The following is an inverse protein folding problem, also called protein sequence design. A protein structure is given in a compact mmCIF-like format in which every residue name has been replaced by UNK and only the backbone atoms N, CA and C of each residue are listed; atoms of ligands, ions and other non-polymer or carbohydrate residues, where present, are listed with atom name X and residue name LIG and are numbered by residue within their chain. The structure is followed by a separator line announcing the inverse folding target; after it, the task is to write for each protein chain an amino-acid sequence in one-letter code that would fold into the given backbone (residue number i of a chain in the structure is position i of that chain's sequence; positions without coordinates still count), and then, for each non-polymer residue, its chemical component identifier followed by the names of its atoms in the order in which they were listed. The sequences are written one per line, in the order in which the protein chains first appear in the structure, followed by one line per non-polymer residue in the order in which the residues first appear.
data_IF_496188969407
#
_entry.id   IF_496188969407
#
_cell.length_a   1.000
_cell.length_b   1.000
_cell.length_c   1.000
_cell.angle_alpha   90.00
_cell.angle_beta   90.00
_cell.angle_gamma   90.00
#
_symmetry.space_group_name_H-M   'P 1'
#
loop_
_entity.id
_entity.type
_entity.pdbx_description
1 polymer ?
#
# COMPACT_ATOMS: atom_id res chain seq x y z
N UNK A 1 -3.80 8.66 18.21
CA UNK A 1 -4.23 7.84 16.88
C UNK A 1 -4.27 6.61 17.70
N UNK A 2 -5.28 5.47 16.61
CA UNK A 2 -5.11 4.53 17.11
C UNK A 2 -4.17 3.53 16.87
N UNK A 3 -4.01 2.05 17.23
CA UNK A 3 -2.58 1.54 16.45
C UNK A 3 -2.70 1.31 15.16
N UNK A 4 -4.21 1.05 14.42
CA UNK A 4 -3.81 0.81 12.93
C UNK A 4 -3.89 1.68 12.50
N UNK A 5 -4.65 2.99 12.81
CA UNK A 5 -4.05 4.11 12.22
C UNK A 5 -2.15 4.61 12.09
N UNK A 6 -1.55 3.95 13.10
CA UNK A 6 -0.21 4.60 13.43
C UNK A 6 0.33 3.52 12.43
N UNK A 7 -0.17 2.09 12.25
CA UNK A 7 0.94 1.13 11.23
C UNK A 7 0.31 1.67 10.08
N UNK A 8 -1.08 2.10 9.51
CA UNK A 8 -0.83 2.48 8.21
C UNK A 8 -0.40 3.19 7.65
N UNK A 9 -0.42 4.76 8.42
CA UNK A 9 0.53 5.82 8.00
C UNK A 9 2.19 5.23 8.03
N UNK A 10 2.78 4.53 8.98
CA UNK A 10 4.35 3.83 9.13
C UNK A 10 4.86 3.27 7.39
N UNK A 11 3.60 2.32 7.31
CA UNK A 11 3.79 1.85 6.16
C UNK A 11 3.63 2.51 4.86
N UNK A 12 2.72 3.52 4.83
CA UNK A 12 2.91 4.76 3.84
C UNK A 12 4.21 4.70 3.79
N UNK A 13 4.49 5.36 4.70
CA UNK A 13 5.56 6.66 4.89
C UNK A 13 6.98 5.46 4.08
N UNK A 14 7.24 4.18 5.04
CA UNK A 14 7.99 3.56 4.32
C UNK A 14 8.14 2.91 2.75
N UNK A 15 7.16 2.80 2.25
CA UNK A 15 7.06 2.38 1.01
C UNK A 15 7.30 3.78 0.12
N UNK A 16 6.75 5.01 0.09
CA UNK A 16 7.32 6.30 -0.06
C UNK A 16 9.07 7.01 -0.14
N UNK A 17 9.28 6.64 1.16
CA UNK A 17 11.36 6.60 1.07
C UNK A 17 11.34 5.88 0.40
N UNK A 18 11.08 4.04 0.63
CA UNK A 18 11.97 3.35 -0.52
C UNK A 18 11.60 3.68 -1.62
N UNK A 19 10.51 4.31 -3.00
CA UNK A 19 10.43 4.77 -3.84
C UNK A 19 10.95 5.86 -3.98
N UNK A 20 11.08 6.93 -3.13
CA UNK A 20 12.04 8.40 -2.90
C UNK A 20 13.34 7.74 -2.99
N UNK A 21 14.06 7.19 -2.42
CA UNK A 21 15.72 6.08 -2.17
C UNK A 21 16.30 5.43 -3.96
N UNK A 22 14.88 4.85 -3.89
CA UNK A 22 15.54 4.11 -5.49
C UNK A 22 15.70 5.00 -6.75
N UNK A 23 15.43 5.99 -6.60
CA UNK A 23 15.43 7.20 -7.91
C UNK A 23 17.48 7.17 -8.57
N UNK A 24 18.46 6.92 -7.53
CA UNK A 24 19.40 6.78 -7.84
C UNK A 24 19.66 5.05 -8.72
N UNK A 25 18.61 4.52 -8.04
CA UNK A 25 19.11 3.05 -8.87
C UNK A 25 18.68 3.18 -10.03
N UNK A 26 18.07 3.86 -10.57
CA UNK A 26 17.46 4.28 -11.59
C UNK A 26 18.76 5.17 -12.92
N UNK A 27 19.60 5.89 -12.26
CA UNK A 27 20.16 6.04 -12.99
C UNK A 27 21.25 5.47 -13.61
N UNK A 28 21.05 3.74 -12.70
CA UNK A 28 22.13 3.00 -13.21
C UNK A 28 21.16 2.01 -14.46
N UNK A 29 20.47 2.58 -14.60
CA UNK A 29 19.35 2.45 -16.00
C UNK A 29 19.27 2.91 -17.05
N UNK A 30 19.78 4.15 -16.78
CA UNK A 30 19.82 5.20 -18.20
C UNK A 30 19.77 4.50 -19.71
N UNK A 31 20.42 3.90 -19.79
CA UNK A 31 21.18 3.19 -21.02
C UNK A 31 20.14 2.09 -21.03
N UNK A 32 19.28 1.27 -20.47
CA UNK A 32 18.80 0.39 -20.84
C UNK A 32 17.14 0.68 -21.63
N UNK A 33 16.90 -0.02 -22.36
CA UNK A 33 15.23 0.12 -23.16
C UNK A 33 14.75 0.15 -21.91
N UNK A 34 13.60 0.87 -22.05
CA UNK A 34 12.87 1.61 -20.79
C UNK A 34 11.53 0.31 -20.47
N UNK A 35 10.82 0.11 -21.73
CA UNK A 35 9.74 -0.67 -21.62
C UNK A 35 10.12 -2.15 -21.35
N UNK A 36 11.48 -2.64 -21.60
CA UNK A 36 12.27 -3.97 -21.42
C UNK A 36 12.78 -3.77 -19.59
N UNK A 37 12.97 -2.99 -19.50
CA UNK A 37 12.93 -2.93 -18.03
C UNK A 37 11.73 -2.90 -16.88
N UNK A 38 10.97 -2.12 -17.37
CA UNK A 38 9.46 -2.47 -16.58
C UNK A 38 9.79 -3.66 -16.97
N UNK A 39 9.06 -4.49 -17.71
CA UNK A 39 8.97 -5.64 -18.39
C UNK A 39 9.50 -6.57 -17.28
N UNK A 40 10.89 -6.76 -17.20
CA UNK A 40 11.65 -7.29 -16.24
C UNK A 40 11.29 -6.89 -14.64
N UNK A 41 11.28 -5.72 -14.60
CA UNK A 41 11.11 -5.28 -13.09
C UNK A 41 9.49 -5.69 -12.49
N UNK A 42 8.50 -5.46 -13.59
CA UNK A 42 7.27 -6.39 -13.08
C UNK A 42 6.91 -7.73 -12.88
N UNK A 43 7.59 -7.45 -14.12
CA UNK A 43 7.60 -9.49 -14.49
C UNK A 43 8.70 -10.50 -12.95
N UNK A 44 9.38 -9.87 -12.65
CA UNK A 44 10.23 -10.27 -11.37
C UNK A 44 9.47 -9.79 -9.98
N UNK A 45 9.25 -8.89 -10.20
CA UNK A 45 8.32 -8.51 -8.95
C UNK A 45 6.70 -9.38 -8.96
N UNK A 46 5.86 -9.85 -9.80
CA UNK A 46 5.01 -10.45 -9.90
C UNK A 46 5.39 -11.87 -9.59
N UNK A 47 6.38 -12.44 -9.95
CA UNK A 47 7.03 -13.79 -9.69
C UNK A 47 7.46 -13.74 -8.04
N UNK A 48 8.08 -12.85 -8.01
CA UNK A 48 8.28 -12.89 -5.80
C UNK A 48 7.00 -12.71 -5.02
N UNK A 49 5.73 -11.91 -5.32
CA UNK A 49 5.17 -12.25 -4.76
C UNK A 49 4.01 -13.12 -5.04
N UNK A 50 3.92 -14.22 -6.14
CA UNK A 50 3.31 -15.13 -6.26
C UNK A 50 3.09 -16.00 -4.86
N UNK A 51 4.53 -16.64 -4.16
CA UNK A 51 4.71 -17.24 -3.33
C UNK A 51 3.95 -16.82 -2.32
N UNK A 52 3.65 -15.18 -2.10
CA UNK A 52 2.92 -14.34 -0.64
C UNK A 52 1.94 -14.36 -0.99
N UNK A 53 1.26 -14.23 -2.03
CA UNK A 53 -0.75 -14.72 -2.51
C UNK A 53 -0.94 -15.49 -1.29
N UNK A 54 -2.18 -15.12 -0.99
CA UNK A 54 -3.01 -15.78 0.62
C UNK A 54 -3.29 -17.60 -0.55
N UNK A 55 -3.51 -18.39 0.57
CA UNK A 55 -3.87 -20.04 -0.23
C UNK A 55 -5.51 -19.30 -0.92
N UNK A 56 -6.12 -19.72 -1.84
CA UNK A 56 -7.36 -19.42 -2.43
C UNK A 56 -7.21 -18.42 -3.58
N UNK A 57 -5.93 -17.50 -3.86
CA UNK A 57 -6.15 -16.55 -4.52
C UNK A 57 -6.48 -16.72 -6.15
N UNK A 58 -6.26 -17.62 -6.53
CA UNK A 58 -7.05 -18.75 -7.64
C UNK A 58 -7.93 -18.11 -7.84
N UNK A 59 -9.35 -18.36 -6.90
CA UNK A 59 -10.64 -18.75 -6.24
C UNK A 59 -10.94 -17.01 -6.64
N UNK A 60 -10.25 -16.45 -5.83
CA UNK A 60 -10.93 -14.79 -6.17
C UNK A 60 -10.20 -14.01 -7.32
N UNK A 61 -9.36 -14.37 -8.28
CA UNK A 61 -8.93 -13.73 -9.45
C UNK A 61 -10.24 -14.47 -10.17
N UNK A 62 -10.66 -15.92 -10.55
CA UNK A 62 -11.89 -15.98 -11.33
C UNK A 62 -13.05 -15.64 -10.31
N UNK A 63 -13.59 -15.42 -8.94
CA UNK A 63 -14.60 -14.93 -8.91
C UNK A 63 -14.26 -13.03 -9.43
N UNK A 64 -13.65 -12.34 -9.56
CA UNK A 64 -13.14 -10.80 -10.25
C UNK A 64 -14.37 -10.93 -11.63
N UNK A 65 -15.01 -9.70 -11.36
CA UNK A 65 -16.13 -9.31 -12.56
C UNK A 65 -15.53 -8.33 -13.46
N UNK A 66 -15.58 -8.82 -14.87
CA UNK A 66 -14.94 -8.20 -15.92
C UNK A 66 -14.79 -6.72 -15.75
N UNK A 67 -15.41 -5.74 -15.40
CA UNK A 67 -15.49 -4.58 -14.66
C UNK A 67 -13.87 -4.66 -13.67
N UNK A 68 -14.03 -5.10 -12.90
CA UNK A 68 -12.45 -5.01 -12.36
C UNK A 68 -11.38 -5.58 -12.61
N UNK A 69 -11.58 -6.77 -13.97
CA UNK A 69 -10.49 -6.73 -14.57
C UNK A 69 -10.01 -5.29 -15.58
N UNK A 70 -11.21 -4.50 -16.05
CA UNK A 70 -10.62 -3.67 -16.82
C UNK A 70 -10.15 -2.55 -16.00
N UNK A 71 -10.40 -2.47 -14.42
CA UNK A 71 -10.06 -1.32 -13.96
C UNK A 71 -8.14 -2.10 -13.25
N UNK A 72 -8.02 -3.02 -13.27
CA UNK A 72 -7.13 -3.95 -13.35
C UNK A 72 -5.59 -3.34 -14.00
N UNK A 73 -6.30 -3.52 -15.43
CA UNK A 73 -5.64 -3.28 -16.86
C UNK A 73 -5.28 -1.55 -16.73
N UNK A 74 -6.11 -1.08 -16.31
CA UNK A 74 -5.94 0.47 -16.47
C UNK A 74 -5.39 0.92 -15.11
N UNK A 75 -5.36 0.17 -13.93
CA UNK A 75 -4.58 0.53 -13.30
C UNK A 75 -3.19 0.28 -13.90
N UNK A 76 -2.58 -0.64 -14.32
CA UNK A 76 -1.23 -1.06 -14.57
C UNK A 76 -0.65 -0.13 -15.57
N UNK A 77 -2.12 0.28 -17.07
CA UNK A 77 -1.51 1.24 -18.20
C UNK A 77 -1.09 2.14 -17.92
N UNK A 78 -2.25 3.04 -17.15
CA UNK A 78 -2.20 4.66 -16.74
C UNK A 78 -1.33 4.59 -15.38
N UNK A 79 -1.45 3.93 -14.46
CA UNK A 79 -0.97 4.50 -13.32
C UNK A 79 0.72 3.73 -12.94
N UNK A 80 0.91 2.84 -14.01
CA UNK A 80 2.39 2.05 -13.88
C UNK A 80 3.09 2.70 -15.06
N UNK A 81 2.64 1.81 -16.43
CA UNK A 81 3.33 1.95 -17.61
C UNK A 81 3.75 3.01 -18.01
N UNK A 82 1.90 4.03 -17.89
CA UNK A 82 1.56 5.07 -18.58
C UNK A 82 2.32 6.10 -17.80
N UNK A 83 1.98 6.38 -16.58
CA UNK A 83 2.55 7.19 -15.63
C UNK A 83 4.37 7.24 -15.97
N UNK A 84 4.91 6.06 -15.75
CA UNK A 84 6.61 6.31 -16.24
C UNK A 84 6.98 7.29 -17.61
N UNK A 85 5.71 6.07 -18.56
CA UNK A 85 6.21 6.66 -19.96
C UNK A 85 5.81 8.27 -20.26
N UNK A 86 4.64 8.66 -19.38
CA UNK A 86 4.82 9.70 -19.51
C UNK A 86 5.74 11.15 -18.88
N UNK A 87 6.31 10.28 -17.88
CA UNK A 87 7.54 11.33 -17.24
C UNK A 87 8.77 11.07 -17.98
N UNK A 88 8.93 10.27 -18.60
CA UNK A 88 10.27 10.13 -19.25
C UNK A 88 10.00 11.15 -20.73
N UNK A 89 8.84 10.93 -21.30
CA UNK A 89 8.58 12.02 -22.60
C UNK A 89 8.85 13.47 -21.86
N UNK A 90 8.10 13.86 -20.32
CA UNK A 90 7.93 14.87 -20.11
C UNK A 90 9.66 15.43 -20.20
N UNK A 91 10.71 14.36 -19.89
CA UNK A 91 11.87 14.65 -19.59
C UNK A 91 12.67 15.54 -20.55
N UNK A 92 12.10 14.99 -21.82
CA UNK A 92 12.79 15.23 -23.12
C UNK A 92 13.09 16.48 -23.49
N UNK A 93 11.46 17.36 -22.33
CA UNK A 93 11.78 18.84 -22.87
C UNK A 93 11.56 19.80 -22.12
N UNK A 94 11.68 19.43 -20.78
CA UNK A 94 11.38 19.70 -19.44
C UNK A 94 12.09 19.45 -18.18
N UNK A 95 12.58 20.17 -17.69
CA UNK A 95 13.62 20.22 -16.20
C UNK A 95 12.78 18.79 -15.46
N UNK A 96 13.57 18.13 -14.69
CA UNK A 96 13.43 16.69 -13.80
C UNK A 96 11.87 17.36 -13.06
N UNK A 97 12.30 18.48 -12.26
CA UNK A 97 11.63 19.50 -11.29
C UNK A 97 10.01 19.49 -11.50
N UNK A 98 10.20 19.68 -13.02
CA UNK A 98 8.66 20.09 -13.57
C UNK A 98 7.54 18.79 -13.66
N UNK A 99 7.63 17.44 -14.15
CA UNK A 99 6.95 16.47 -13.77
C UNK A 99 6.91 16.40 -12.30
N UNK A 100 8.11 16.76 -11.62
CA UNK A 100 7.70 16.22 -10.12
C UNK A 100 6.76 16.96 -9.80
N UNK A 101 7.10 18.45 -9.91
CA UNK A 101 5.97 19.50 -9.33
C UNK A 101 4.14 18.98 -9.33
N UNK A 102 4.30 18.49 -10.88
CA UNK A 102 2.88 17.71 -11.01
C UNK A 102 2.48 17.09 -10.13
N UNK A 103 3.40 15.76 -10.20
CA UNK A 103 3.07 14.97 -9.59
C UNK A 103 3.05 15.10 -8.26
N UNK A 104 3.65 16.42 -7.89
CA UNK A 104 3.49 16.19 -6.24
C UNK A 104 2.19 17.38 -5.77
N UNK A 105 1.41 17.30 -7.12
CA UNK A 105 0.03 18.15 -6.81
C UNK A 105 -1.17 16.85 -6.40
N UNK A 106 -0.82 15.47 -6.67
CA UNK A 106 -1.70 14.09 -6.98
C UNK A 106 -2.40 14.38 -5.30
N UNK A 107 -1.88 14.08 -4.48
CA UNK A 107 -2.51 14.32 -3.08
C UNK A 107 -3.50 15.33 -2.73
N UNK A 108 -3.43 16.65 -3.39
CA UNK A 108 -5.00 17.17 -3.64
C UNK A 108 -6.26 16.93 -4.54
N UNK A 109 -5.93 16.21 -5.49
CA UNK A 109 -6.61 15.81 -6.50
C UNK A 109 -7.24 14.53 -5.47
N UNK A 110 -6.45 13.89 -5.00
CA UNK A 110 -6.86 12.62 -4.77
C UNK A 110 -7.73 12.73 -3.65
N UNK A 111 -7.85 13.59 -3.19
CA UNK A 111 -8.38 14.47 -1.28
C UNK A 111 -9.49 14.42 -1.97
N UNK A 112 -10.11 14.96 -3.25
CA UNK A 112 -10.80 15.56 -3.91
C UNK A 112 -11.93 14.24 -4.79
N UNK A 113 -11.18 13.86 -5.31
CA UNK A 113 -11.74 12.58 -6.20
C UNK A 113 -12.50 11.63 -5.31
N UNK A 114 -11.86 11.24 -4.31
CA UNK A 114 -12.01 9.71 -4.10
C UNK A 114 -13.11 9.49 -3.24
N UNK A 115 -13.06 10.71 -2.53
CA UNK A 115 -14.40 10.94 -1.66
C UNK A 115 -15.47 11.31 -2.48
N UNK A 116 -15.42 12.54 -3.60
CA UNK A 116 -16.33 12.45 -4.74
C UNK A 116 -17.09 11.10 -5.43
N UNK A 117 -16.20 10.29 -5.68
CA UNK A 117 -16.41 8.80 -6.33
C UNK A 117 -17.04 7.97 -5.53
N UNK A 118 -17.13 8.03 -3.65
CA UNK A 118 -17.48 7.57 -3.09
C UNK A 118 -18.85 7.87 -2.92
N UNK A 119 -19.63 9.02 -3.02
CA UNK A 119 -20.61 9.69 -3.25
C UNK A 119 -20.72 10.81 -1.55
N UNK A 120 -19.17 10.92 -1.28
CA UNK A 120 -19.36 11.48 0.20
C UNK A 120 -18.47 13.01 0.06
N UNK A 121 -18.73 13.69 0.77
CA UNK A 121 -17.88 15.31 1.04
C UNK A 121 -16.37 14.84 1.03
N UNK A 122 -15.35 15.71 0.34
CA UNK A 122 -14.19 15.97 1.00
C UNK A 122 -13.81 16.42 2.34
N UNK A 123 -12.89 15.82 2.73
CA UNK A 123 -12.37 16.40 4.42
C UNK A 123 -11.69 17.48 4.27
N UNK A 124 -11.91 18.67 4.80
CA UNK A 124 -11.26 19.43 4.93
C UNK A 124 -9.69 19.76 5.70
N UNK A 125 -9.88 19.17 6.50
CA UNK A 125 -8.11 18.93 6.75
C UNK A 125 -7.20 17.97 6.12
N UNK A 126 -7.91 16.58 5.00
CA UNK A 126 -7.08 15.91 4.45
C UNK A 126 -6.93 17.04 3.40
N UNK A 127 -7.44 17.78 2.68
CA UNK A 127 -7.27 18.71 2.01
C UNK A 127 -6.60 20.04 2.07
N UNK A 128 -6.26 20.67 2.98
CA UNK A 128 -5.32 21.44 3.65
C UNK A 128 -3.80 20.83 4.10
N UNK A 129 -3.86 19.61 4.23
CA UNK A 129 -2.69 18.89 4.21
C UNK A 129 -1.73 18.46 3.21
N UNK A 130 -3.17 18.32 2.28
CA UNK A 130 -2.85 17.41 0.96
C UNK A 130 -2.14 19.07 0.14
N UNK A 131 -2.61 20.41 0.42
CA UNK A 131 -2.05 21.86 0.01
C UNK A 131 -0.86 21.83 0.59
N UNK A 132 -0.97 21.68 1.58
CA UNK A 132 0.68 21.64 2.27
C UNK A 132 1.63 20.89 1.47
N UNK A 133 1.53 19.75 1.30
CA UNK A 133 2.29 18.18 0.71
C UNK A 133 3.04 18.56 -0.43
N UNK A 134 1.41 19.23 -1.33
CA UNK A 134 1.75 20.10 -2.69
C UNK A 134 2.94 21.41 -2.62
N UNK A 135 2.59 22.15 -1.84
CA UNK A 135 3.49 23.20 -1.88
C UNK A 135 5.30 22.50 -1.42
N UNK A 136 4.97 21.71 -0.03
CA UNK A 136 6.32 20.99 0.07
C UNK A 136 7.01 20.74 -0.75
N UNK A 137 6.12 20.11 -1.78
CA UNK A 137 6.73 19.08 -2.89
C UNK A 137 7.28 20.04 -3.84
N UNK A 138 6.76 20.87 -4.08
CA UNK A 138 7.26 22.48 -4.81
C UNK A 138 8.52 22.98 -4.53
N UNK A 139 8.38 23.11 -3.21
CA UNK A 139 9.58 23.37 -2.52
C UNK A 139 11.03 23.09 -2.58
N UNK A 140 10.92 21.78 -2.69
CA UNK A 140 11.78 20.65 -2.70
C UNK A 140 12.30 20.44 -3.98
N UNK A 141 11.41 20.28 -5.15
CA UNK A 141 11.80 20.23 -6.68
C UNK A 141 12.38 21.29 -7.41
N UNK A 142 12.02 22.48 -6.75
CA UNK A 142 12.05 23.69 -7.22
C UNK A 142 11.20 24.05 -8.97
N UNK A 143 11.67 25.38 -9.45
CA UNK A 143 10.64 26.00 -10.92
C UNK A 143 11.65 25.58 -12.15
N UNK A 144 11.32 24.65 -12.38
CA UNK A 144 11.97 23.82 -13.72
C UNK A 144 11.45 24.84 -14.98
N UNK A 145 12.49 24.42 -16.13
CA UNK A 145 12.07 25.12 -17.47
C UNK A 145 11.19 23.92 -18.37
N UNK A 146 10.09 24.44 -18.94
CA UNK A 146 9.66 23.84 -20.25
C UNK A 146 9.20 24.26 -21.06
N UNK A 147 8.65 23.46 -22.23
CA UNK A 147 8.19 24.04 -23.34
C UNK A 147 6.67 23.33 -23.12
N UNK A 148 5.70 23.68 -24.10
CA UNK A 148 4.46 22.95 -24.13
C UNK A 148 4.14 21.49 -24.50
N UNK A 149 5.23 20.38 -24.66
CA UNK A 149 5.26 19.21 -24.73
C UNK A 149 5.52 18.69 -23.61
N UNK A 150 6.61 19.35 -22.76
CA UNK A 150 6.86 18.80 -21.31
C UNK A 150 5.66 18.94 -20.33
N UNK A 151 5.27 20.16 -20.74
CA UNK A 151 3.52 20.30 -19.85
C UNK A 151 2.81 19.34 -19.76
N UNK A 152 2.15 19.09 -21.28
CA UNK A 152 1.26 18.48 -21.10
C UNK A 152 1.85 16.26 -20.67
N UNK A 153 2.97 16.27 -21.35
CA UNK A 153 3.79 15.18 -20.28
C UNK A 153 3.43 15.01 -19.19
N UNK A 154 3.58 16.49 -18.64
CA UNK A 154 3.86 16.43 -17.12
C UNK A 154 1.94 16.59 -16.47
N UNK A 155 1.16 16.69 -17.40
CA UNK A 155 -0.09 16.75 -16.93
C UNK A 155 -0.41 15.05 -16.72
N UNK A 156 -0.10 14.41 -18.03
CA UNK A 156 -0.40 12.95 -18.14
C UNK A 156 0.17 12.24 -17.01
N UNK A 157 1.70 12.56 -16.12
CA UNK A 157 2.10 11.88 -15.10
C UNK A 157 1.27 12.31 -13.46
N UNK A 158 0.58 13.22 -13.88
CA UNK A 158 -0.32 13.80 -12.75
C UNK A 158 -1.30 12.52 -12.78
N UNK A 159 -1.99 12.82 -14.14
CA UNK A 159 -2.76 11.67 -13.97
C UNK A 159 -3.02 10.43 -13.72
N UNK A 160 -1.46 10.21 -14.12
CA UNK A 160 -1.38 8.52 -13.50
C UNK A 160 -0.93 8.29 -12.46
N UNK A 161 -0.45 8.94 -11.59
CA UNK A 161 -0.16 9.37 -10.84
C UNK A 161 -1.50 9.05 -9.94
N UNK A 162 -2.72 10.56 -10.07
CA UNK A 162 -3.75 10.33 -9.45
C UNK A 162 -4.85 9.03 -9.96
N UNK A 163 -4.85 8.58 -11.02
CA UNK A 163 -5.30 6.97 -11.22
C UNK A 163 -5.19 5.74 -10.54
N UNK A 164 -3.28 5.77 -10.49
CA UNK A 164 -2.56 5.03 -9.38
C UNK A 164 -3.49 4.50 -8.33
N UNK A 165 -3.51 5.47 -7.71
CA UNK A 165 -4.53 5.86 -6.20
C UNK A 165 -6.08 5.44 -6.38
N UNK A 166 -6.69 5.99 -7.23
CA UNK A 166 -7.94 6.11 -7.49
C UNK A 166 -8.69 4.73 -8.09
N UNK A 167 -8.24 4.47 -9.03
CA UNK A 167 -8.29 2.78 -9.37
C UNK A 167 -7.87 1.57 -8.39
N UNK A 168 -7.07 2.14 -7.69
CA UNK A 168 -6.49 1.03 -6.72
C UNK A 168 -7.91 0.37 -5.91
N UNK A 169 -8.30 1.78 -5.37
CA UNK A 169 -9.65 1.43 -4.09
C UNK A 169 -10.83 0.33 -4.70
N UNK A 170 -10.92 0.01 -5.57
CA UNK A 170 -12.25 -0.30 -5.66
C UNK A 170 -12.15 -1.95 -5.38
N UNK A 171 -10.48 -2.36 -5.82
CA UNK A 171 -10.08 -3.76 -6.19
C UNK A 171 -9.30 -3.98 -5.29
N UNK A 172 -8.97 -3.03 -4.38
CA UNK A 172 -7.75 -3.37 -3.07
C UNK A 172 -8.51 -4.04 -2.08
N UNK A 173 -9.70 -3.85 -2.13
CA UNK A 173 -11.06 -5.00 -0.83
C UNK A 173 -10.84 -6.23 -1.62
N UNK A 174 -11.16 -6.63 -2.59
CA UNK A 174 -11.40 -8.02 -2.78
C UNK A 174 -10.35 -8.80 -2.99
N UNK A 175 -9.33 -8.15 -3.47
CA UNK A 175 -8.14 -8.80 -4.10
C UNK A 175 -7.13 -9.13 -2.52
N UNK A 176 -7.12 -7.32 -1.55
CA UNK A 176 -6.05 -7.81 -0.87
C UNK A 176 -4.87 -7.19 -1.10
N UNK A 177 -4.10 -6.40 -0.04
CA UNK A 177 -2.45 -5.77 -0.91
C UNK A 177 -1.92 -6.56 -1.44
N UNK A 178 -1.51 -7.88 -0.80
CA UNK A 178 -0.36 -8.90 -1.52
C UNK A 178 -0.92 -9.51 -2.77
N UNK A 179 -2.57 -9.72 -3.34
CA UNK A 179 -2.40 -10.39 -4.28
C UNK A 179 -3.13 -9.21 -5.46
N UNK A 180 -3.43 -7.89 -5.06
CA UNK A 180 -3.71 -6.85 -5.77
C UNK A 180 -2.55 -6.40 -6.48
N UNK A 181 -0.86 -6.36 -5.87
CA UNK A 181 0.50 -5.84 -6.11
C UNK A 181 0.39 -7.43 -7.34
N UNK A 182 0.83 -8.68 -6.41
CA UNK A 182 1.05 -9.88 -8.11
C UNK A 182 0.09 -9.32 -9.06
N UNK A 183 -0.72 -9.38 -9.14
CA UNK A 183 -1.78 -9.12 -10.01
C UNK A 183 -1.53 -7.93 -10.93
N UNK A 184 -1.74 -6.78 -10.53
CA UNK A 184 -1.16 -5.63 -11.32
C UNK A 184 0.30 -5.83 -11.95
N UNK A 185 1.38 -6.13 -11.29
CA UNK A 185 2.70 -6.42 -11.47
C UNK A 185 2.79 -6.99 -12.74
N UNK A 186 1.86 -8.35 -12.73
CA UNK A 186 1.59 -9.36 -13.99
C UNK A 186 0.86 -8.51 -14.96
N UNK A 187 -0.07 -7.64 -14.44
CA UNK A 187 -0.51 -7.50 -15.88
C UNK A 187 0.33 -5.73 -16.43
N UNK A 188 1.26 -5.27 -15.49
CA UNK A 188 1.94 -4.31 -15.98
C UNK A 188 3.37 -4.72 -16.64
N UNK A 189 3.67 -6.24 -16.16
CA UNK A 189 4.86 -6.64 -17.24
C UNK A 189 4.09 -7.14 -18.86
N UNK A 190 2.95 -7.56 -18.69
CA UNK A 190 2.83 -7.94 -20.33
C UNK A 190 2.57 -6.29 -20.75
N UNK A 191 1.86 -5.48 -20.36
CA UNK A 191 1.55 -3.94 -20.95
C UNK A 191 2.73 -3.51 -21.19
N UNK A 192 4.41 -3.21 -20.34
CA UNK A 192 4.95 -2.77 -20.83
C UNK A 192 5.90 -3.65 -21.59
N UNK A 193 5.31 -4.96 -21.97
CA UNK A 193 6.13 -5.59 -23.38
C UNK A 193 5.57 -5.32 -24.49
N UNK A 194 4.36 -5.47 -24.28
CA UNK A 194 3.30 -4.69 -25.60
C UNK A 194 3.84 -3.44 -25.86
N UNK A 195 3.97 -2.50 -25.12
CA UNK A 195 4.30 -1.17 -25.38
C UNK A 195 5.69 -1.39 -25.90
N UNK A 196 6.66 -1.77 -25.51
CA UNK A 196 7.97 -1.57 -25.99
C UNK A 196 8.54 -2.10 -26.92
N UNK A 197 7.48 -3.64 -27.72
CA UNK A 197 7.32 -3.99 -28.76
C UNK A 197 7.28 -3.04 -29.57
N UNK A 198 5.90 -2.37 -29.44
CA UNK A 198 5.25 -1.38 -30.11
C UNK A 198 6.45 0.52 -30.53
N UNK A 199 7.31 0.48 -29.58
CA UNK A 199 7.51 1.59 -29.51
C UNK A 199 9.04 1.44 -29.71
N UNK A 200 9.33 0.47 -29.97
CA UNK A 200 10.90 0.08 -29.88
C UNK A 200 11.85 -1.01 -31.07
N UNK A 201 10.47 -1.66 -31.29
CA UNK A 201 10.45 -3.02 -32.21
C UNK A 201 11.41 -3.96 -31.22
N UNK A 202 12.23 -4.63 -32.34
CA UNK A 202 13.08 -6.17 -31.51
C UNK A 202 13.76 -5.32 -30.35
N UNK A 203 14.57 -3.95 -30.37
CA UNK A 203 15.48 -3.65 -29.72
C UNK A 203 14.48 -3.43 -28.13
N UNK A 204 13.35 -3.73 -28.05
CA UNK A 204 12.83 -3.06 -26.87
C UNK A 204 13.39 -3.84 -25.10
N UNK A 205 14.13 -5.13 -26.06
CA UNK A 205 14.79 -5.92 -24.36
C UNK A 205 15.91 -6.49 -24.98
N UNK A 206 17.05 -6.62 -24.03
CA UNK A 206 18.46 -6.83 -24.23
C UNK A 206 18.93 -7.44 -22.71
N UNK A 207 19.83 -8.30 -22.57
CA UNK A 207 20.48 -8.84 -21.82
C UNK A 207 20.80 -7.63 -20.84
N UNK A 208 20.69 -7.34 -19.67
CA UNK A 208 21.06 -6.37 -18.69
C UNK A 208 22.95 -7.26 -18.25
N UNK A 209 23.43 -6.21 -18.51
CA UNK A 209 24.29 -6.09 -17.32
C UNK A 209 24.50 -6.59 -16.19
N UNK A 210 26.01 -6.54 -15.08
CA UNK A 210 25.49 -6.93 -13.87
C UNK A 210 25.07 -5.49 -13.35
N UNK A 211 25.57 -4.34 -13.36
CA UNK A 211 25.12 -3.21 -12.26
C UNK A 211 23.16 -2.99 -13.03
N UNK A 212 23.12 -2.99 -14.39
CA UNK A 212 21.78 -2.72 -14.88
C UNK A 212 20.65 -4.40 -14.29
N UNK A 213 21.37 -5.21 -13.92
CA UNK A 213 20.87 -6.54 -12.97
C UNK A 213 20.49 -6.47 -12.00
N UNK A 214 21.02 -5.53 -10.98
CA UNK A 214 21.50 -5.82 -9.78
C UNK A 214 20.13 -4.47 -9.27
N UNK A 215 20.51 -3.40 -10.43
CA UNK A 215 19.58 -2.33 -10.10
C UNK A 215 18.10 -2.80 -10.18
N UNK A 216 17.85 -3.79 -11.32
CA UNK A 216 16.21 -4.31 -11.70
C UNK A 216 16.24 -4.92 -10.54
N UNK A 217 16.89 -6.20 -10.13
CA UNK A 217 16.85 -7.16 -9.09
C UNK A 217 16.16 -5.95 -7.67
N UNK A 218 17.16 -4.83 -7.49
CA UNK A 218 16.64 -3.69 -6.16
C UNK A 218 15.34 -3.16 -6.44
N UNK A 219 14.78 -3.16 -7.58
CA UNK A 219 13.66 -2.42 -8.41
C UNK A 219 12.59 -3.20 -8.22
N UNK A 220 12.32 -4.67 -8.23
CA UNK A 220 12.38 -5.51 -8.68
C UNK A 220 11.48 -6.12 -7.12
N UNK A 221 12.11 -6.64 -6.23
CA UNK A 221 12.28 -6.79 -4.99
C UNK A 221 11.82 -5.81 -3.78
N UNK A 222 12.62 -5.25 -4.04
CA UNK A 222 12.92 -3.91 -2.83
C UNK A 222 11.66 -3.13 -2.72
N UNK A 223 11.75 -2.16 -4.13
CA UNK A 223 10.43 -1.02 -4.41
C UNK A 223 9.33 -1.38 -4.38
N UNK A 224 9.28 -2.50 -5.61
CA UNK A 224 8.25 -3.06 -5.95
C UNK A 224 7.60 -3.89 -5.11
N UNK A 225 7.98 -4.70 -4.98
CA UNK A 225 7.35 -6.63 -4.08
C UNK A 225 6.83 -5.67 -2.76
N UNK A 226 8.06 -4.83 -1.98
CA UNK A 226 8.17 -4.26 -0.29
C UNK A 226 7.09 -3.29 -0.98
N UNK A 227 7.97 -1.90 -1.13
CA UNK A 227 7.28 -1.08 -1.25
C UNK A 227 5.40 -0.81 -2.25
N UNK A 228 5.26 -1.87 -2.52
CA UNK A 228 3.73 -1.87 -2.90
C UNK A 228 2.61 -2.40 -2.39
N UNK A 229 3.35 -3.87 -1.59
CA UNK A 229 2.63 -4.74 -0.40
C UNK A 229 2.17 -3.49 0.98
N UNK A 230 3.67 -2.53 0.82
CA UNK A 230 3.31 -1.69 2.46
C UNK A 230 2.94 -0.54 2.08
N UNK A 231 2.38 0.02 0.48
CA UNK A 231 1.68 0.96 -0.04
C UNK A 231 0.41 0.44 -0.09
N UNK A 232 -0.53 -0.72 -0.72
CA UNK A 232 -1.80 -1.07 -0.21
C UNK A 232 -2.21 -1.85 0.99
N UNK A 233 -1.06 -2.02 1.88
CA UNK A 233 -1.71 -2.56 3.40
C UNK A 233 -1.46 -0.68 3.93
N UNK A 234 -1.21 0.38 3.61
CA UNK A 234 -1.51 1.06 4.16
C UNK A 234 -2.47 1.85 3.76
N UNK A 235 -2.64 1.94 2.81
CA UNK A 235 -4.07 2.18 1.82
C UNK A 235 -5.05 1.80 2.36
N UNK A 236 -5.13 0.56 2.81
CA UNK A 236 -6.22 -0.56 3.29
C UNK A 236 -6.42 -0.08 4.53
N UNK A 237 -5.78 0.56 5.12
CA UNK A 237 -5.98 0.95 6.91
C UNK A 237 -6.38 2.51 7.35
N UNK A 238 -5.64 3.39 6.40
CA UNK A 238 -6.28 4.95 6.08
C UNK A 238 -6.73 5.56 5.07
N UNK A 239 -7.02 4.51 4.24
CA UNK A 239 -7.92 5.04 3.31
C UNK A 239 -6.83 6.07 1.77
N UNK A 240 -7.44 5.88 0.67
CA UNK A 240 -6.64 6.50 -0.40
C UNK A 240 -6.37 7.80 -0.26
N UNK A 241 -6.91 8.75 0.57
CA UNK A 241 -7.15 9.70 0.87
C UNK A 241 -6.07 10.68 1.40
N UNK A 242 -6.03 9.38 2.60
CA UNK A 242 -4.24 9.85 3.82
C UNK A 242 -3.40 9.12 3.24
N UNK A 243 -2.98 7.87 2.34
CA UNK A 243 -2.15 6.96 1.99
C UNK A 243 -1.62 7.75 0.87
N UNK A 244 -1.71 8.77 -0.11
CA UNK A 244 -1.51 9.52 -1.11
C UNK A 244 -0.52 10.81 -0.31
N UNK A 245 -0.70 11.33 0.98
CA UNK A 245 -0.20 12.56 1.40
C UNK A 245 1.19 11.87 1.76
N UNK A 246 1.21 10.55 1.93
CA UNK A 246 2.84 10.23 2.01
C UNK A 246 3.76 10.64 0.53
N UNK A 247 2.56 10.33 -0.41
CA UNK A 247 3.58 10.59 -1.57
C UNK A 247 4.50 11.65 -1.71
N UNK A 248 4.11 12.94 -0.87
CA UNK A 248 4.94 13.82 -0.91
C UNK A 248 6.30 13.64 0.07
N UNK A 249 6.60 12.43 0.59
CA UNK A 249 8.05 12.12 1.23
C UNK A 249 8.63 11.51 -0.15
N UNK A 250 8.41 11.33 -1.48
CA UNK A 250 9.28 10.72 -2.20
C UNK A 250 9.88 11.73 -2.82
N UNK A 251 9.94 12.69 -2.99
CA UNK A 251 10.60 13.92 -3.01
C UNK A 251 11.34 14.41 -2.22
N UNK A 252 11.15 14.30 -0.82
CA UNK A 252 12.23 14.22 0.01
C UNK A 252 12.63 13.06 0.64
N UNK A 253 12.59 11.88 0.21
CA UNK A 253 13.55 10.69 0.46
C UNK A 253 14.88 10.80 -0.55
N UNK A 254 14.32 11.30 -1.91
CA UNK A 254 14.77 11.62 -2.86
C UNK A 254 16.17 12.46 -3.36
N UNK A 255 15.73 13.78 -2.20
CA UNK A 255 17.06 14.98 -1.81
C UNK A 255 17.72 14.50 -0.93
N UNK A 256 17.16 13.74 -0.45
CA UNK A 256 18.22 13.52 1.30
C UNK A 256 19.10 11.96 0.84
N UNK A 257 18.54 11.47 -0.51
CA UNK A 257 19.46 10.53 -1.00
C UNK A 257 20.64 11.09 -2.12
N UNK A 258 20.62 11.97 -2.73
CA UNK A 258 20.81 12.44 -3.90
C UNK A 258 22.62 13.12 -3.41
N UNK A 259 22.99 13.77 -2.33
CA UNK A 259 23.98 13.92 -1.64
C UNK A 259 24.68 12.94 -1.28
N UNK A 260 24.26 11.80 -1.29
CA UNK A 260 24.65 10.37 -0.35
C UNK A 260 25.70 9.70 -1.91
N UNK A 261 25.13 9.94 -2.69
CA UNK A 261 25.75 9.52 -4.17
C UNK A 261 26.52 10.80 -5.33
N UNK A 262 26.39 11.78 -4.72
CA UNK A 262 26.65 12.62 -5.61
C UNK A 262 26.50 13.81 -6.72
N UNK A 263 24.59 12.60 -6.59
CA UNK A 263 24.06 13.72 -7.76
C UNK A 263 23.30 14.57 -7.29
N UNK A 264 23.58 15.64 -6.52
CA UNK A 264 22.74 16.59 -5.81
C UNK A 264 23.04 17.06 -4.43
N UNK A 265 22.64 18.16 -4.20
CA UNK A 265 22.95 19.29 -2.71
C UNK A 265 21.46 19.35 -2.10
N UNK A 266 21.70 19.24 -0.43
CA UNK A 266 20.63 19.30 0.18
C UNK A 266 20.60 20.83 1.11
N UNK A 267 19.89 21.82 0.32
CA UNK A 267 20.19 22.91 0.65
C UNK A 267 18.60 23.57 1.73
N UNK A 268 18.84 25.02 2.11
CA UNK A 268 17.50 25.76 2.53
C UNK A 268 16.18 25.36 1.83
N UNK A 269 15.85 25.50 0.53
CA UNK A 269 15.39 25.30 0.30
C UNK A 269 14.33 23.80 -0.05
N UNK A 270 15.54 22.71 0.26
CA UNK A 270 15.24 21.50 0.02
C UNK A 270 14.44 21.17 1.78
N UNK A 271 15.16 22.02 2.81
CA UNK A 271 14.83 21.59 4.35
C UNK A 271 13.32 21.95 4.40
N UNK A 272 13.32 23.58 3.98
CA UNK A 272 11.87 23.89 3.63
C UNK A 272 10.80 23.84 3.24
N UNK A 273 11.22 22.80 2.38
CA UNK A 273 9.89 21.99 1.38
C UNK A 273 9.59 20.49 1.95
N UNK A 274 10.62 19.76 2.87
CA UNK A 274 10.74 19.08 3.50
C UNK A 274 9.98 19.33 4.83
N UNK A 275 10.16 20.16 5.54
CA UNK A 275 9.35 20.52 6.77
C UNK A 275 7.33 21.02 6.49
N UNK A 276 7.61 21.19 5.15
CA UNK A 276 6.25 22.04 4.60
C UNK A 276 5.05 20.11 4.83
N UNK A 277 6.14 19.21 4.14
CA UNK A 277 5.93 18.07 3.38
C UNK A 277 5.14 17.22 5.05
N UNK A 278 6.57 17.55 5.83
CA UNK A 278 6.03 16.86 7.77
C UNK A 278 4.77 17.32 7.70
N UNK A 279 4.78 18.63 8.04
CA UNK A 279 3.76 19.56 8.69
C UNK A 279 2.14 19.24 7.48
N UNK A 280 2.36 18.81 6.52
CA UNK A 280 1.29 18.52 5.71
C UNK A 280 1.00 17.20 5.83
N UNK A 281 1.40 16.13 5.63
CA UNK A 281 1.48 14.85 6.67
C UNK A 281 0.62 14.54 8.04
N UNK A 282 1.79 15.32 8.63
CA UNK A 282 0.91 15.00 10.03
C UNK A 282 -0.57 15.79 10.62
N UNK A 283 -0.74 17.25 9.74
CA UNK A 283 -2.12 17.66 9.75
C UNK A 283 -3.31 16.59 8.95
N UNK A 284 -3.05 15.97 7.65
CA UNK A 284 -3.58 15.75 7.26
C UNK A 284 -4.04 13.93 7.19
N UNK A 285 -3.18 13.51 7.75
CA UNK A 285 -3.19 12.00 8.54
C UNK A 285 -4.12 12.28 10.02
N UNK A 286 -4.00 13.25 10.39
CA UNK A 286 -4.76 12.88 11.90
C UNK A 286 -3.95 12.85 12.82
N UNK A 287 -2.68 13.20 12.13
CA UNK A 287 -1.28 12.81 13.52
C UNK A 287 -1.40 13.61 14.76
N UNK A 288 -1.99 15.09 14.57
CA UNK A 288 -1.81 16.33 15.07
C UNK A 288 -3.42 16.44 15.68
N UNK A 289 -4.35 15.46 15.80
CA UNK A 289 -5.25 15.31 16.73
C UNK A 289 -5.38 14.16 17.56
N UNK A 290 -5.20 15.62 18.54
CA UNK A 290 -5.31 14.98 20.14
C UNK A 290 -6.74 14.90 20.43
N UNK A 291 -6.98 13.37 19.99
CA UNK A 291 -8.51 12.63 20.49
C UNK A 291 -8.69 13.35 21.80
N UNK A 292 -9.89 14.70 21.78
CA UNK A 292 -10.56 14.80 22.89
C UNK A 292 -11.15 13.64 23.49
N UNK A 293 -10.24 13.17 23.88
CA UNK A 293 -11.28 11.70 25.03
C UNK A 293 -11.61 12.54 25.93
N UNK A 294 -12.18 13.00 26.87
CA UNK A 294 -12.37 13.85 27.54
C UNK A 294 -13.82 14.42 27.41
N UNK A 295 -14.88 14.63 26.88
CA UNK A 295 -16.22 15.08 26.55
C UNK A 295 -17.24 14.00 26.54
N UNK A 296 -16.79 12.88 25.65
CA UNK A 296 -18.61 11.85 25.66
C UNK A 296 -17.97 11.39 26.77
N UNK A 297 -17.48 11.00 27.95
CA UNK A 297 -17.66 10.21 29.03
C UNK A 297 -18.02 10.90 30.21
N UNK A 298 -18.35 12.10 30.64
CA UNK A 298 -18.69 13.39 31.00
C UNK A 298 -20.54 13.61 30.84
N UNK A 299 -21.19 13.03 29.64
CA UNK A 299 -22.10 13.32 29.51
C UNK A 299 -23.33 12.07 29.49
N UNK A 300 -22.54 10.71 29.65
CA UNK A 300 -23.49 9.62 29.85
C UNK A 300 -23.88 9.03 31.53
N UNK A 301 -23.51 10.09 32.15
CA UNK A 301 -24.20 9.79 33.67
C UNK A 301 -25.15 10.81 34.48
N UNK A 302 -25.85 11.36 33.63
CA UNK A 302 -27.42 12.07 34.15
C UNK A 302 -28.19 11.29 34.46
N UNK A 303 -28.77 10.39 35.04
CA UNK A 303 -29.69 9.73 35.75
C UNK A 303 -31.27 10.75 35.23
N UNK A 304 -30.80 11.76 34.36
CA UNK A 304 -32.50 12.33 34.32
C UNK A 304 -32.55 12.01 32.75
N UNK A 305 -31.37 11.75 32.01
CA UNK A 305 -31.47 11.40 30.88
C UNK A 305 -31.74 10.31 30.17
N UNK A 306 -31.78 9.19 31.32
CA UNK A 306 -32.33 7.90 30.66
C UNK A 306 -33.62 7.53 30.82
N UNK A 307 -34.17 8.30 31.91
CA UNK A 307 -35.43 8.53 32.00
C UNK A 307 -35.90 8.75 30.98
N UNK A 308 -35.72 9.61 29.74
CA UNK A 308 -36.67 10.53 28.71
C UNK A 308 -36.26 9.86 27.82
N UNK A 309 -35.30 8.94 27.78
CA UNK A 309 -34.99 7.82 26.18
C UNK A 309 -35.94 6.08 26.53
N UNK A 310 -35.99 5.97 27.58
CA UNK A 310 -37.14 5.06 28.46
C UNK A 310 -38.59 5.32 27.64
N UNK A 311 -38.84 6.68 28.15
CA UNK A 311 -40.47 7.12 28.09
C UNK A 311 -40.59 7.27 26.17
N UNK A 312 -39.82 7.80 25.91
CA UNK A 312 -39.78 8.33 23.97
C UNK A 312 -39.30 6.74 23.24
N UNK A 313 -38.82 5.69 24.12
CA UNK A 313 -39.23 4.11 23.28
C UNK A 313 -40.39 3.84 23.65
N UNK A 314 -40.89 3.62 25.17
CA UNK A 314 -42.36 3.51 24.93
C UNK A 314 -43.50 4.23 24.23
N UNK A 315 -43.29 5.26 24.05
CA UNK A 315 -44.39 6.29 23.66
C UNK A 315 -44.31 5.73 22.26
N UNK A 316 -43.08 5.58 21.55
CA UNK A 316 -42.56 5.19 19.72
C UNK A 316 -42.89 3.39 19.66
N UNK A 317 -43.33 2.57 20.58
CA UNK A 317 -43.64 1.23 20.53
C UNK A 317 -45.26 1.31 20.45
N UNK A 318 -46.17 2.07 21.33
CA UNK A 318 -47.38 2.26 21.04
C UNK A 318 -48.35 2.93 19.96
N UNK A 319 -47.54 3.41 19.30
CA UNK A 319 -48.16 4.18 17.61
C UNK A 319 -48.15 3.60 16.83
N UNK A 320 -47.79 1.91 16.68
CA UNK A 320 -47.77 1.60 15.18
C UNK A 320 -49.37 0.82 15.17
N UNK A 321 -50.23 1.17 14.25
CA UNK A 321 -51.20 0.22 13.84
C UNK A 321 -50.91 -1.18 13.25
N UNK A 322 -51.58 -2.34 13.76
CA UNK A 322 -51.35 -3.46 14.04
C UNK A 322 -52.05 -3.67 12.37
N UNK A 323 -51.33 -4.18 11.41
CA UNK A 323 -51.60 -4.39 9.90
C UNK A 323 -51.38 -5.47 10.15
N UNK A 324 -52.98 -6.88 9.79
CA UNK A 324 -52.74 -7.97 10.09
C UNK A 324 -52.77 -8.54 8.44
N UNK A 325 -51.22 -9.21 8.20
CA UNK A 325 -51.18 -10.14 6.71
C UNK A 325 -52.38 -11.21 6.27
N UNK A 326 -52.07 -10.90 5.17
CA UNK A 326 -53.29 -12.02 4.16
C UNK A 326 -52.95 -13.90 5.02
N UNK A 327 -53.51 -14.28 5.32
CA UNK A 327 -54.53 -15.87 5.10
C UNK A 327 -53.35 -16.90 4.81
N UNK A 328 -53.76 -17.88 6.20
CA UNK A 328 -53.41 -19.37 5.90
C UNK A 328 -54.87 -19.58 6.86
N UNK A 329 -55.80 -19.92 6.17
CA UNK A 329 -56.86 -21.08 6.80
C UNK A 329 -56.05 -22.45 6.42
N UNK A 330 -56.52 -23.31 7.66
CA UNK A 330 -56.58 -24.78 7.66
C UNK A 330 -56.26 -25.29 8.23
N UNK A 331 -57.47 -25.91 9.46
CA UNK A 331 -57.33 -26.69 10.49
C UNK A 331 -57.49 -26.93 11.85
N UNK A 332 -58.42 -27.00 12.41
CA UNK A 332 -58.93 -27.09 13.29
C UNK A 332 -58.57 -27.59 14.89
N UNK A 333 -59.59 -28.14 15.84
CA UNK A 333 -59.25 -28.21 17.33
C UNK A 333 -58.89 -29.28 17.93
N UNK A 334 -57.63 -29.55 18.82
CA UNK A 334 -57.67 -30.37 19.52
C UNK A 334 -56.88 -30.21 20.70
N UNK A 335 -57.30 -29.84 21.93
CA UNK A 335 -56.65 -30.33 23.40
C UNK A 335 -55.64 -29.68 23.51
N UNK A 336 -55.66 -29.23 24.94
CA UNK A 336 -55.02 -29.15 25.98
C UNK A 336 -55.29 -30.57 26.90
N UNK A 337 -53.93 -30.97 27.16
CA UNK A 337 -54.16 -31.05 29.17
C UNK A 337 -52.76 -30.12 29.28
N UNK A 338 -52.81 -30.17 30.98
CA UNK A 338 -52.60 -29.44 31.70
C UNK A 338 -51.16 -30.12 32.45
N UNK A 339 -50.66 -29.56 33.23
CA UNK A 339 -49.84 -29.06 34.27
C UNK A 339 -48.47 -30.06 34.53
N UNK A 340 -47.54 -29.93 34.76
CA UNK A 340 -47.29 -30.36 35.85
C UNK A 340 -45.51 -29.17 36.51
N UNK A 341 -45.80 -29.31 37.65
CA UNK A 341 -44.78 -28.31 38.25
C UNK A 341 -43.71 -29.37 38.88
N UNK A 342 -42.04 -29.24 38.94
CA UNK A 342 -41.08 -29.65 39.70
C UNK A 342 -39.77 -28.84 39.59
N UNK A 343 -39.85 -27.48 40.60
CA UNK A 343 -38.48 -27.15 41.14
C UNK A 343 -37.95 -28.00 42.46
N UNK A 344 -37.14 -28.13 43.07
CA UNK A 344 -36.02 -28.15 42.62
C UNK A 344 -35.02 -29.08 43.29
N UNK A 345 -33.67 -29.43 43.70
CA UNK A 345 -32.88 -30.18 43.83
C UNK A 345 -31.06 -30.17 43.47
N UNK A 346 -30.19 -29.01 44.24
CA UNK A 346 -28.96 -29.74 44.28
C UNK A 346 -28.25 -30.45 45.26
N UNK A 347 -27.24 -30.97 45.89
CA UNK A 347 -26.03 -31.09 45.07
C UNK A 347 -24.92 -32.58 45.44
N UNK A 348 -24.13 -32.42 45.50
CA UNK A 348 -23.08 -33.85 45.84
C UNK A 348 -22.33 -34.43 44.56
N UNK A 349 -20.75 -34.24 44.78
CA UNK A 349 -19.70 -34.24 45.41
C UNK A 349 -19.46 -35.75 45.01
N UNK A 350 -18.10 -36.25 44.17
CA UNK A 350 -17.46 -37.43 44.91
C UNK A 350 -16.59 -37.44 43.40
N UNK A 351 -15.14 -37.65 43.97
CA UNK A 351 -14.24 -38.08 43.42
C UNK A 351 -13.73 -39.66 42.56
N UNK A 352 -12.98 -39.12 41.57
CA UNK A 352 -11.94 -40.21 41.69
C UNK A 352 -10.67 -39.75 40.52
N UNK A 353 -9.69 -39.42 40.89
CA UNK A 353 -8.74 -40.37 40.12
C UNK A 353 -7.99 -41.39 40.89
N UNK A 354 -6.48 -42.05 40.52
CA UNK A 354 -5.95 -41.93 39.77
C UNK A 354 -5.45 -43.37 38.59
N UNK A 355 -4.75 -43.76 37.64
CA UNK A 355 -4.44 -44.88 37.19
C UNK A 355 -3.03 -44.30 36.48
N UNK A 356 -1.60 -44.13 36.78
CA UNK A 356 -0.05 -44.58 36.33
C UNK A 356 -0.64 -46.08 35.37
N UNK A 357 0.70 -45.61 34.41
CA UNK A 357 1.58 -46.52 33.93
C UNK A 357 2.17 -45.83 32.91
N UNK A 358 4.03 -45.96 33.11
CA UNK A 358 5.00 -46.15 32.79
C UNK A 358 5.52 -47.17 31.76
N UNK A 359 6.75 -46.51 31.21
CA UNK A 359 7.67 -47.43 30.25
C UNK A 359 8.22 -46.74 29.81
N UNK A 360 9.14 -46.02 29.73
CA UNK A 360 10.75 -46.45 30.03
C UNK A 360 11.27 -47.44 28.84
N UNK A 361 12.26 -46.40 28.45
CA UNK A 361 13.49 -47.16 27.71
C UNK A 361 14.33 -46.98 26.66
N UNK A 362 15.05 -46.25 26.30
CA UNK A 362 16.56 -46.04 26.38
C UNK A 362 17.17 -45.90 25.19
N UNK A 363 18.10 -45.26 25.20
CA UNK A 363 19.83 -45.47 24.52
C UNK A 363 19.82 -44.88 23.09
N UNK A 364 20.84 -43.82 23.05
CA UNK A 364 21.89 -44.05 23.42
C UNK A 364 22.77 -43.02 22.68
N UNK A 365 23.30 -42.32 22.73
CA UNK A 365 24.93 -42.04 22.14
C UNK A 365 24.66 -40.62 21.33
N UNK A 366 25.64 -39.59 21.78
CA UNK A 366 26.87 -38.95 21.33
C UNK A 366 27.74 -39.94 21.40
N UNK A 367 29.31 -39.63 20.68
CA UNK A 367 30.14 -38.19 20.60
C UNK A 367 30.99 -38.25 19.32
N UNK A 368 31.39 -37.05 19.03
CA UNK A 368 32.81 -37.58 18.27
C UNK A 368 33.35 -37.04 16.91
N UNK A 369 34.45 -36.14 16.74
CA UNK A 369 35.25 -35.25 17.06
C UNK A 369 35.50 -34.51 15.27
N UNK A 370 36.52 -33.81 15.00
CA UNK A 370 37.09 -32.66 14.92
C UNK A 370 38.18 -33.51 13.48
N UNK A 371 38.24 -33.07 12.56
CA UNK A 371 39.62 -32.85 11.95
C UNK A 371 39.78 -31.78 11.14
N UNK A 372 40.43 -30.50 11.68
CA UNK A 372 41.64 -29.90 10.92
C UNK A 372 42.86 -30.44 10.62
N UNK A 373 44.00 -29.86 10.38
CA UNK A 373 44.08 -28.74 9.61
C UNK A 373 45.41 -28.67 8.30
N UNK A 374 45.92 -28.05 7.90
CA UNK A 374 46.91 -27.24 7.05
C UNK A 374 47.62 -27.83 5.85
N UNK A 375 48.06 -27.02 5.25
CA UNK A 375 49.30 -26.81 4.90
C UNK A 375 49.33 -26.01 3.58
N UNK A 376 49.60 -24.81 3.63
CA UNK A 376 50.88 -24.00 3.45
C UNK A 376 51.61 -24.54 1.59
N UNK A 377 51.66 -23.35 1.16
CA UNK A 377 53.08 -23.07 0.37
C UNK A 377 52.74 -21.91 -0.75
N UNK A 378 53.04 -20.77 -0.55
CA UNK A 378 54.11 -19.87 -1.09
C UNK A 378 55.23 -20.52 -2.23
N UNK A 379 55.15 -19.31 -2.96
CA UNK A 379 55.96 -19.28 -3.68
C UNK A 379 55.57 -17.82 -5.37
N UNK A 380 56.20 -16.95 -5.07
CA UNK A 380 57.10 -15.83 -5.44
C UNK A 380 56.86 -15.78 -6.98
N UNK A 381 56.91 -14.86 -7.47
CA UNK A 381 57.99 -13.80 -8.11
C UNK A 381 57.37 -13.52 -9.36
N UNK A 382 57.08 -11.34 -9.37
CA UNK A 382 58.34 -10.63 -10.18
C UNK A 382 57.98 -11.00 -11.45
N UNK A 383 58.26 -9.77 -12.63
CA UNK A 383 58.04 -9.57 -13.56
C UNK A 383 57.11 -8.34 -14.19
N UNK A 384 57.41 -7.36 -14.22
CA UNK A 384 58.06 -5.93 -14.84
C UNK A 384 58.48 -5.54 -16.26
N UNK A 385 57.79 -5.03 -16.70
CA UNK A 385 57.90 -4.57 -17.67
C UNK A 385 56.34 -3.97 -18.37
N UNK A 386 56.22 -2.63 -18.68
CA UNK A 386 57.28 -1.44 -19.05
C UNK A 386 56.68 -0.95 -20.63
N UNK A 387 55.91 0.11 -21.01
CA UNK A 387 56.23 1.17 -21.81
C UNK A 387 55.59 0.70 -22.78
N UNK A 388 54.72 1.49 -23.56
CA UNK A 388 53.65 1.61 -24.99
C UNK A 388 52.61 2.07 -25.11
#
# INVERSE_FOLDING_TARGET
MNATTTRGSLLATFACVLVGASFTANSLLGDYPYAGGQFLRYGLAALLLVPLAAKGAGARLRALEPRRWIRLALLAAVGMVGFNLAVIAAERTAEPAVPGVFVGCAPVLVAVLVPLLEGRRPRRRVLRGASLVALGAFAVQGWGRTDGAGLVFSVCALAGEVGFAVLAVPVLRPLGPRLLSATVCAVASVEAAVAGLLLDGTAWLRRPDTAEAAALLWQAAVVTVVGFVCWYMGMQRIGAERATLFSGLIPVAAACTAPLVGTGSYGAAQAAGSALVGAGVALGSGALSRERKGSAAAVEDDPRDQSRVVVHRAVAAAGQPYEPGPGNDLLGPHALPAHEDHVPGAPGDRDRQPGDVVGELDGGARPERLVEPRGLHEGERLGDHGLG
#
